data_IF_044601745748
#
_entry.id   IF_044601745748
#
_cell.length_a   1.000
_cell.length_b   1.000
_cell.length_c   1.000
_cell.angle_alpha   90.00
_cell.angle_beta   90.00
_cell.angle_gamma   90.00
#
_symmetry.space_group_name_H-M   'P 1'
#
loop_
_entity.id
_entity.type
_entity.pdbx_description
1 polymer ?
#
# COMPACT_ATOMS: atom_id res chain seq x y z
N UNK A 1 -13.94 -13.09 13.00
CA UNK A 1 -14.84 -13.50 12.19
C UNK A 1 -13.91 -14.75 11.28
N UNK A 2 -14.61 -16.27 10.72
CA UNK A 2 -13.95 -17.18 11.05
C UNK A 2 -14.28 -17.39 9.46
N UNK A 3 -13.06 -17.77 8.26
CA UNK A 3 -12.98 -17.91 6.66
C UNK A 3 -12.71 -19.45 7.02
N UNK A 4 -12.75 -19.69 5.83
CA UNK A 4 -12.80 -21.30 5.58
C UNK A 4 -11.23 -21.27 4.16
N UNK A 5 -10.91 -19.93 4.13
CA UNK A 5 -9.62 -19.72 3.61
C UNK A 5 -8.10 -19.47 4.43
N UNK A 6 -7.21 -20.23 4.06
CA UNK A 6 -5.90 -20.26 4.71
C UNK A 6 -5.23 -18.57 4.17
N UNK A 7 -4.69 -18.10 5.29
CA UNK A 7 -3.63 -17.09 5.17
C UNK A 7 -2.21 -17.75 4.01
N UNK A 8 -1.88 -16.36 3.92
CA UNK A 8 -1.89 -15.34 3.33
C UNK A 8 -2.96 -14.59 2.71
N UNK A 9 -3.72 -13.82 2.80
CA UNK A 9 -5.18 -13.20 1.69
C UNK A 9 -4.71 -12.58 1.09
N UNK A 10 -4.11 -12.80 -0.49
CA UNK A 10 -4.13 -11.98 -1.39
C UNK A 10 -5.05 -10.64 -1.68
N UNK A 11 -4.72 -9.67 -2.10
CA UNK A 11 -5.31 -8.24 -2.32
C UNK A 11 -4.94 -7.84 -3.25
N UNK A 12 -5.49 -7.69 -4.65
CA UNK A 12 -5.39 -6.41 -5.44
C UNK A 12 -6.16 -4.83 -5.30
N UNK A 13 -5.71 -4.12 -4.89
CA UNK A 13 -6.00 -2.80 -4.95
C UNK A 13 -5.75 -2.13 -6.05
N UNK A 14 -7.76 -1.89 -6.71
CA UNK A 14 -7.41 -1.42 -8.16
C UNK A 14 -8.24 0.20 -7.87
N UNK A 15 -7.10 1.03 -8.29
CA UNK A 15 -7.51 2.35 -8.25
C UNK A 15 -8.32 2.90 -9.62
N UNK A 16 -9.46 3.37 -9.37
CA UNK A 16 -9.86 4.12 -10.39
C UNK A 16 -10.63 5.54 -10.12
N UNK A 17 -10.92 6.29 -10.98
CA UNK A 17 -11.33 7.83 -11.40
C UNK A 17 -12.22 7.99 -12.55
N UNK A 18 -13.52 8.61 -12.20
CA UNK A 18 -14.24 8.65 -12.58
C UNK A 18 -13.98 9.82 -13.73
N UNK A 19 -13.19 10.59 -13.24
CA UNK A 19 -12.35 11.91 -13.44
C UNK A 19 -12.01 12.15 -14.59
N UNK A 20 -12.30 13.08 -16.22
CA UNK A 20 -11.69 12.54 -17.51
C UNK A 20 -10.20 13.50 -17.08
N UNK A 21 -10.12 14.42 -16.01
CA UNK A 21 -8.44 15.02 -15.94
C UNK A 21 -8.28 14.27 -15.15
N UNK A 22 -6.96 13.53 -14.94
CA UNK A 22 -6.53 12.82 -14.56
C UNK A 22 -5.54 13.22 -13.03
N UNK A 23 -6.27 11.98 -11.97
CA UNK A 23 -5.31 12.23 -10.33
C UNK A 23 -4.03 11.34 -10.22
N UNK A 24 -2.97 12.07 -9.71
CA UNK A 24 -1.75 11.39 -9.51
C UNK A 24 -2.04 10.21 -8.22
N UNK A 25 -1.60 9.65 -8.72
CA UNK A 25 -0.51 8.84 -7.26
C UNK A 25 1.17 8.91 -7.66
N UNK A 26 1.66 9.24 -5.61
CA UNK A 26 3.25 8.85 -5.87
C UNK A 26 3.13 8.31 -5.84
N UNK A 27 4.35 7.26 -7.04
CA UNK A 27 5.30 5.86 -6.99
C UNK A 27 6.70 6.36 -6.53
N UNK A 28 7.17 5.09 -5.66
CA UNK A 28 8.84 5.54 -5.67
C UNK A 28 9.23 4.34 -5.75
N UNK A 29 9.74 3.28 -5.06
CA UNK A 29 9.79 1.86 -5.31
C UNK A 29 8.03 1.00 -5.69
N UNK A 30 7.64 1.73 -4.92
CA UNK A 30 6.17 0.85 -5.42
C UNK A 30 5.21 2.88 -4.71
N UNK A 31 3.52 2.39 -5.34
CA UNK A 31 2.70 3.31 -5.19
C UNK A 31 2.75 3.49 -3.77
N UNK A 32 2.83 4.71 -3.36
CA UNK A 32 2.26 4.89 -1.99
C UNK A 32 0.76 5.09 -1.61
N UNK A 33 0.54 3.90 -0.70
CA UNK A 33 -0.85 4.04 0.32
C UNK A 33 -0.21 3.29 1.51
N UNK A 34 -1.27 3.81 2.56
CA UNK A 34 -1.19 2.76 3.76
C UNK A 34 -2.47 2.18 3.96
N UNK A 35 -1.92 0.95 4.81
CA UNK A 35 -2.97 -0.29 5.12
C UNK A 35 -3.07 -0.10 6.63
N UNK A 36 -4.55 -0.50 7.01
CA UNK A 36 -4.12 0.01 8.44
C UNK A 36 -5.24 -1.38 9.05
N UNK A 37 -4.93 -1.62 10.44
CA UNK A 37 -5.85 -2.85 10.94
C UNK A 37 -7.18 -2.41 12.06
N UNK A 38 -8.15 -2.62 11.73
CA UNK A 38 -8.96 -2.42 12.81
C UNK A 38 -8.50 -2.79 14.40
N UNK A 39 -7.68 -3.38 14.96
CA UNK A 39 -7.17 -4.18 16.22
C UNK A 39 -6.95 -3.09 16.86
N UNK A 40 -6.05 -1.96 16.22
CA UNK A 40 -5.82 -0.74 17.17
C UNK A 40 -6.85 0.73 16.90
N UNK A 41 -7.92 0.29 16.44
CA UNK A 41 -8.84 1.05 16.45
C UNK A 41 -8.59 2.07 14.90
N UNK A 42 -7.53 1.82 13.89
CA UNK A 42 -6.99 2.32 12.92
C UNK A 42 -6.04 3.50 13.17
N UNK A 43 -5.52 3.12 14.22
CA UNK A 43 -3.77 3.99 14.87
C UNK A 43 -2.85 4.19 13.81
N UNK A 44 -2.45 3.01 13.66
CA UNK A 44 -1.03 2.70 12.70
C UNK A 44 -1.49 2.26 12.18
N UNK A 45 -0.11 2.16 10.31
CA UNK A 45 0.16 1.65 9.40
C UNK A 45 0.76 0.61 9.59
N UNK A 46 0.18 -0.20 8.89
CA UNK A 46 0.94 -1.63 8.43
C UNK A 46 2.35 -1.57 7.93
N UNK A 47 3.07 -1.96 7.93
CA UNK A 47 3.86 -2.24 7.15
C UNK A 47 3.79 -3.28 6.12
N UNK A 48 3.49 -2.98 4.78
CA UNK A 48 2.92 -4.25 3.86
C UNK A 48 3.92 -4.91 2.71
N UNK A 49 4.96 -3.93 3.02
CA UNK A 49 6.05 -4.29 2.11
C UNK A 49 7.47 -4.04 2.69
N UNK A 50 8.65 -5.06 2.45
CA UNK A 50 9.37 -5.18 2.53
C UNK A 50 10.69 -4.85 1.69
N UNK A 51 10.45 -4.07 0.65
CA UNK A 51 11.15 -3.52 -0.74
C UNK A 51 12.99 -3.23 0.19
N UNK A 52 13.69 -3.70 -0.33
CA UNK A 52 14.82 -3.37 -0.19
C UNK A 52 15.63 -3.78 1.23
N UNK A 53 14.88 -4.78 1.89
CA UNK A 53 15.81 -5.72 2.79
C UNK A 53 15.53 -7.14 2.99
N UNK A 54 16.40 -8.00 3.30
CA UNK A 54 16.51 -9.13 3.89
C UNK A 54 15.66 -9.83 4.16
N UNK A 55 15.61 -11.05 4.49
CA UNK A 55 14.96 -11.84 5.73
C UNK A 55 15.94 -11.80 7.00
N UNK A 56 15.18 -11.52 8.19
CA UNK A 56 16.27 -11.25 9.57
C UNK A 56 16.94 -12.87 9.45
N UNK A 57 15.62 -13.72 9.28
CA UNK A 57 16.74 -15.49 9.57
C UNK A 57 17.75 -15.59 8.26
N UNK A 58 17.66 -15.14 7.09
CA UNK A 58 18.84 -15.36 6.37
C UNK A 58 20.07 -14.91 6.43
N UNK A 59 20.95 -15.91 6.00
CA UNK A 59 22.66 -15.80 6.35
C UNK A 59 22.71 -14.61 5.80
N UNK A 60 23.73 -14.15 6.75
CA UNK A 60 24.64 -12.90 6.62
C UNK A 60 24.97 -12.82 4.60
N UNK A 61 24.57 -11.94 3.94
CA UNK A 61 24.92 -11.98 2.49
C UNK A 61 26.88 -10.87 2.18
N UNK A 62 27.02 -10.47 2.85
CA UNK A 62 28.39 -9.70 2.93
C UNK A 62 28.14 -7.88 2.63
N UNK A 63 26.97 -7.50 2.29
CA UNK A 63 26.53 -6.11 2.26
C UNK A 63 25.06 -6.25 2.65
N UNK A 64 25.40 -5.27 2.70
CA UNK A 64 23.51 -4.59 3.24
C UNK A 64 22.89 -3.97 1.95
N UNK A 65 21.77 -4.19 1.60
CA UNK A 65 21.05 -4.32 0.00
C UNK A 65 20.70 -2.71 -0.22
N UNK A 66 21.03 -2.28 -1.41
CA UNK A 66 21.01 -0.76 -1.79
C UNK A 66 20.00 -0.75 -2.45
N UNK A 67 18.96 -0.06 -2.44
CA UNK A 67 17.62 -0.05 -3.53
C UNK A 67 18.59 1.28 -3.92
N UNK A 68 17.85 1.52 -5.70
CA UNK A 68 17.91 2.92 -6.15
C UNK A 68 16.47 2.78 -6.99
N UNK A 69 15.27 3.64 -6.09
CA UNK A 69 14.14 3.89 -6.37
C UNK A 69 13.88 5.19 -7.43
N UNK A 70 13.31 5.04 -8.33
CA UNK A 70 13.12 6.52 -8.95
C UNK A 70 11.56 6.64 -8.33
N UNK A 71 11.33 8.62 -8.33
CA UNK A 71 10.10 8.65 -8.07
C UNK A 71 9.40 9.44 -9.35
N UNK A 72 8.24 9.02 -9.56
CA UNK A 72 7.14 9.17 -10.66
C UNK A 72 5.63 8.89 -9.68
N UNK A 73 4.85 10.10 -10.53
CA UNK A 73 3.84 10.45 -10.63
C UNK A 73 2.93 9.61 -11.64
N UNK A 74 1.81 8.58 -11.17
CA UNK A 74 1.11 7.67 -11.92
C UNK A 74 -0.21 8.08 -12.30
N UNK A 75 -0.26 8.53 -13.12
CA UNK A 75 -1.93 9.10 -13.33
C UNK A 75 -2.84 7.87 -13.68
N UNK A 76 -3.98 8.30 -13.26
CA UNK A 76 -5.72 7.80 -12.92
C UNK A 76 -6.23 8.62 -13.38
N UNK A 77 -7.41 8.32 -14.63
CA UNK A 77 -8.61 8.57 -15.00
C UNK A 77 -9.58 8.01 -15.10
N UNK A 78 -10.71 8.87 -16.22
CA UNK A 78 -12.05 8.09 -16.44
C UNK A 78 -11.52 6.55 -17.20
N UNK A 79 -10.75 6.84 -18.08
CA UNK A 79 -9.68 5.62 -19.10
C UNK A 79 -8.99 4.89 -19.09
N UNK A 80 -8.42 4.97 -17.34
CA UNK A 80 -6.96 4.57 -17.11
C UNK A 80 -7.26 4.03 -15.30
N UNK A 81 -7.34 2.79 -15.01
CA UNK A 81 -6.69 2.38 -13.68
C UNK A 81 -5.45 1.92 -13.70
N UNK A 82 -5.21 2.00 -12.18
CA UNK A 82 -3.94 1.14 -11.30
C UNK A 82 -4.18 0.10 -10.52
N UNK A 83 -3.66 -1.17 -10.86
CA UNK A 83 -3.75 -2.25 -9.95
C UNK A 83 -2.61 -2.22 -9.17
N UNK A 84 -2.58 -2.52 -8.00
CA UNK A 84 -1.47 -3.11 -7.03
C UNK A 84 -1.82 -4.13 -6.66
N UNK A 85 -0.75 -5.30 -6.03
CA UNK A 85 -0.83 -5.96 -5.87
C UNK A 85 -0.57 -5.94 -3.74
N UNK A 86 -1.44 -6.78 -3.56
CA UNK A 86 -1.00 -6.91 -1.56
C UNK A 86 -0.69 -8.01 -1.81
N UNK A 87 0.41 -9.06 -0.83
CA UNK A 87 0.40 -10.40 -1.11
C UNK A 87 -0.35 -10.76 0.34
N UNK A 88 -1.16 -10.06 1.32
CA UNK A 88 -1.70 -10.26 2.28
C UNK A 88 -0.48 -10.77 3.67
N UNK A 89 0.45 -9.74 3.34
CA UNK A 89 1.64 -10.27 4.46
C UNK A 89 1.97 -9.03 5.15
N UNK A 90 2.15 -9.00 6.53
CA UNK A 90 2.56 -7.51 6.95
C UNK A 90 4.46 -8.19 7.35
N UNK A 91 5.26 -7.03 7.75
CA UNK A 91 6.42 -7.10 8.54
C UNK A 91 6.38 -6.26 9.38
N UNK A 92 7.91 -6.68 10.28
CA UNK A 92 8.75 -5.77 11.04
C UNK A 92 10.11 -5.71 10.87
N UNK A 93 10.64 -4.85 11.48
CA UNK A 93 12.01 -4.19 10.54
C UNK A 93 13.02 -4.36 11.61
N UNK A 94 14.02 -4.61 11.97
CA UNK A 94 15.11 -4.95 12.47
C UNK A 94 16.41 -4.82 12.06
N UNK A 95 17.59 -5.05 12.89
CA UNK A 95 19.08 -5.10 12.26
C UNK A 95 19.61 -6.39 12.22
N UNK A 96 20.15 -6.72 11.44
CA UNK A 96 21.30 -8.45 11.08
C UNK A 96 22.26 -8.02 12.25
N UNK A 97 22.89 -9.31 12.12
CA UNK A 97 24.28 -9.23 12.66
C UNK A 97 25.41 -8.31 11.66
N UNK A 98 24.88 -8.44 10.98
CA UNK A 98 25.85 -7.33 9.62
C UNK A 98 25.85 -5.60 10.27
N UNK A 99 24.79 -5.37 10.91
CA UNK A 99 23.80 -3.93 10.93
C UNK A 99 23.27 -3.60 10.24
N UNK A 100 22.81 -4.16 8.91
CA UNK A 100 22.09 -4.19 8.00
C UNK A 100 20.15 -4.27 8.45
N UNK A 101 19.50 -3.80 7.81
CA UNK A 101 18.37 -3.45 7.76
C UNK A 101 17.51 -5.11 7.27
N UNK A 102 16.56 -5.46 7.94
CA UNK A 102 16.16 -6.72 7.67
C UNK A 102 14.35 -6.81 8.08
N UNK A 103 13.75 -7.59 7.57
CA UNK A 103 12.65 -8.03 7.69
C UNK A 103 11.98 -9.29 8.50
N UNK A 104 11.01 -9.45 9.45
CA UNK A 104 10.50 -10.36 9.88
C UNK A 104 9.00 -10.51 8.92
N UNK A 105 8.21 -11.73 8.44
CA UNK A 105 7.29 -11.21 7.42
C UNK A 105 6.40 -12.15 8.18
N UNK A 106 5.05 -11.73 8.08
CA UNK A 106 3.78 -12.31 9.08
C UNK A 106 2.82 -11.83 8.21
N UNK A 107 1.82 -13.37 8.37
CA UNK A 107 0.70 -13.25 7.51
C UNK A 107 -0.19 -12.06 8.37
N UNK A 108 -1.17 -11.20 7.22
CA UNK A 108 -2.40 -10.38 7.91
C UNK A 108 -3.20 -10.98 8.30
N UNK A 109 -3.71 -10.80 9.62
CA UNK A 109 -4.98 -11.93 9.99
C UNK A 109 -6.06 -11.49 9.54
N UNK A 110 -7.21 -12.52 9.42
CA UNK A 110 -8.78 -12.14 8.90
C UNK A 110 -9.05 -11.47 10.18
N UNK A 111 -9.76 -10.30 9.36
CA UNK A 111 -10.49 -8.69 9.79
C UNK A 111 -10.65 -7.59 8.84
N UNK A 112 -11.06 -6.73 10.11
CA UNK A 112 -11.59 -5.56 9.03
C UNK A 112 -9.88 -4.53 8.87
N UNK A 113 -9.75 -3.88 7.85
CA UNK A 113 -8.64 -3.30 7.17
C UNK A 113 -9.31 -1.73 6.54
N UNK A 114 -8.24 -0.98 6.38
CA UNK A 114 -8.71 0.26 5.72
C UNK A 114 -7.14 0.69 4.82
N UNK A 115 -7.49 1.07 4.05
CA UNK A 115 -6.15 1.66 2.89
C UNK A 115 -7.16 3.24 2.64
N UNK A 116 -5.37 4.00 3.02
CA UNK A 116 -5.67 5.36 2.94
C UNK A 116 -4.58 5.50 1.82
N UNK A 117 -5.09 6.22 0.34
CA UNK A 117 -4.48 6.77 -0.25
C UNK A 117 -4.02 7.89 -0.90
N UNK A 118 -3.21 8.81 -0.88
CA UNK A 118 -2.53 9.91 -0.81
C UNK A 118 -2.67 10.41 -2.36
N UNK A 119 -3.63 11.43 -2.98
CA UNK A 119 -4.24 11.84 -4.09
C UNK A 119 -3.93 13.10 -4.42
N UNK A 120 -3.24 13.32 -5.83
CA UNK A 120 -2.87 14.90 -5.89
C UNK A 120 -3.39 15.10 -7.42
N UNK A 121 -3.37 16.67 -7.42
CA UNK A 121 -3.95 16.55 -8.75
C UNK A 121 -3.36 17.19 -9.84
N UNK A 122 -2.17 17.24 -9.08
CA UNK A 122 -0.73 17.48 -10.46
C UNK A 122 -0.16 16.34 -10.29
N UNK A 123 0.85 16.81 -11.07
CA UNK A 123 1.77 15.42 -11.54
C UNK A 123 3.49 16.07 -11.15
N UNK A 124 3.38 17.03 -10.06
CA UNK A 124 4.97 17.51 -9.37
C UNK A 124 5.68 16.73 -8.90
N UNK A 125 6.40 16.15 -8.75
CA UNK A 125 7.25 15.04 -8.48
C UNK A 125 7.70 15.52 -7.02
N UNK A 126 7.61 16.64 -6.37
CA UNK A 126 7.98 16.90 -4.82
C UNK A 126 6.75 17.76 -4.59
N UNK A 127 5.26 16.80 -4.75
CA UNK A 127 4.31 17.81 -3.80
C UNK A 127 4.48 17.78 -2.10
N UNK A 128 4.26 18.99 -1.39
CA UNK A 128 4.65 19.15 -0.16
C UNK A 128 3.60 18.64 0.68
N UNK A 129 2.34 18.49 0.06
CA UNK A 129 0.97 17.38 0.86
C UNK A 129 0.45 17.00 -0.50
N UNK A 130 -0.40 15.57 0.18
CA UNK A 130 -1.43 15.44 -1.04
C UNK A 130 -2.82 16.49 -1.09
N UNK A 131 -3.15 16.89 -1.76
CA UNK A 131 -4.56 17.39 -2.12
C UNK A 131 -5.91 16.78 -1.40
N UNK A 132 -6.17 15.54 -1.76
CA UNK A 132 -6.49 14.60 -0.32
C UNK A 132 -6.53 13.53 -0.12
N UNK A 133 -7.00 12.58 0.38
CA UNK A 133 -6.56 11.43 0.53
C UNK A 133 -7.98 10.10 0.71
N UNK A 134 -7.94 9.46 -0.05
CA UNK A 134 -9.34 8.40 -0.50
C UNK A 134 -8.94 7.66 0.44
N UNK A 135 -10.42 7.05 1.04
CA UNK A 135 -10.02 6.22 2.08
C UNK A 135 -11.54 4.89 2.07
N UNK A 136 -10.90 3.76 2.31
CA UNK A 136 -11.53 2.72 2.16
C UNK A 136 -11.41 1.99 2.51
N UNK A 137 -12.96 1.35 3.32
CA UNK A 137 -12.40 0.15 4.54
C UNK A 137 -13.20 -1.80 4.00
N UNK A 138 -12.56 -2.47 4.20
CA UNK A 138 -12.61 -3.47 3.28
C UNK A 138 -12.35 -4.39 4.54
N UNK A 139 -12.16 -5.93 4.15
CA UNK A 139 -12.02 -7.13 4.92
C UNK A 139 -11.26 -8.20 4.39
N UNK A 140 -10.26 -8.65 5.46
CA UNK A 140 -9.88 -9.93 4.93
C UNK A 140 -10.84 -11.41 5.05
N UNK A 141 -10.92 -12.28 4.68
CA UNK A 141 -10.41 -12.32 3.25
C UNK A 141 -10.90 -11.11 2.57
N UNK A 142 -10.70 -10.47 1.35
CA UNK A 142 -11.61 -9.65 0.15
C UNK A 142 -12.46 -10.50 -0.89
N UNK A 143 -13.80 -9.80 -0.54
CA UNK A 143 -14.54 -10.59 -1.33
C UNK A 143 -14.04 -10.67 -3.29
N UNK A 144 -13.45 -11.31 -3.55
CA UNK A 144 -13.20 -11.75 -4.81
C UNK A 144 -11.80 -11.13 -4.91
N UNK A 145 -10.92 -10.94 -3.95
CA UNK A 145 -10.40 -10.90 -3.97
C UNK A 145 -9.17 -10.02 -4.36
N UNK A 146 -10.14 -8.61 -4.45
CA UNK A 146 -9.57 -7.37 -5.32
C UNK A 146 -10.93 -6.50 -4.32
N UNK A 147 -9.85 -5.18 -3.98
CA UNK A 147 -10.55 -3.77 -3.29
C UNK A 147 -10.85 -2.85 -4.22
N UNK A 148 -11.75 -2.10 -4.91
CA UNK A 148 -11.64 -1.48 -5.23
C UNK A 148 -11.66 0.31 -4.74
N UNK A 149 -10.66 0.92 -5.30
CA UNK A 149 -10.75 2.34 -4.35
C UNK A 149 -10.84 3.59 -5.47
N UNK A 150 -11.91 4.29 -5.46
CA UNK A 150 -12.42 5.44 -6.51
C UNK A 150 -11.55 6.48 -5.19
N UNK A 151 -10.87 7.07 -6.76
CA UNK A 151 -9.78 8.14 -6.59
C UNK A 151 -10.66 9.57 -6.59
N UNK A 152 -12.19 9.45 -7.22
CA UNK A 152 -12.51 10.73 -7.39
C UNK A 152 -12.78 11.58 -6.45
N UNK A 153 -12.44 12.97 -6.37
CA UNK A 153 -12.63 13.88 -5.42
C UNK A 153 -14.16 13.87 -5.56
N UNK A 154 -14.75 13.88 -4.58
CA UNK A 154 -16.28 14.54 -4.25
C UNK A 154 -15.74 16.29 -3.97
N UNK A 155 -16.12 16.97 -5.42
CA UNK A 155 -16.29 18.03 -5.32
C UNK A 155 -17.25 18.81 -4.59
N UNK A 156 -17.42 19.51 -3.53
CA UNK A 156 -17.99 20.01 -3.26
C UNK A 156 -19.12 20.61 -4.02
N UNK A 157 -20.03 20.49 -4.28
CA UNK A 157 -21.66 20.62 -4.79
C UNK A 157 -21.60 22.33 -4.53
N UNK A 158 -21.69 22.42 -5.67
CA UNK A 158 -21.68 24.80 -5.50
C UNK A 158 -23.22 24.64 -5.33
#
# INVERSE_FOLDING_TARGET
METNESAPYPVTFSFISKNVQPVYLLRQCRTQFAVKSCFDGYQSSLAISADCTVDCNDPPVGACMACDCAFDMVPVSDSSSLEVSWPGNTYTFAKNADGCECHNRFEAPAGKYRIEVPVYLTNELYPSTPDYTAVVDFTLPAPSGVVTVDLTEAYPED
#
